data_IF_739777795530
#
_entry.id   IF_739777795530
#
_cell.length_a   1.000
_cell.length_b   1.000
_cell.length_c   1.000
_cell.angle_alpha   90.00
_cell.angle_beta   90.00
_cell.angle_gamma   90.00
#
_symmetry.space_group_name_H-M   'P 1'
#
loop_
_entity.id
_entity.type
_entity.pdbx_description
1 polymer ?
#
# COMPACT_ATOMS: atom_id res chain seq x y z
N UNK A 1 4.43 -20.41 9.84
CA UNK A 1 4.99 -18.93 9.05
C UNK A 1 5.09 -18.30 10.02
N UNK A 2 6.50 -17.81 10.17
CA UNK A 2 6.61 -16.03 10.61
C UNK A 2 6.33 -15.46 9.52
N UNK A 3 5.18 -14.40 10.19
CA UNK A 3 4.41 -13.51 9.80
C UNK A 3 4.85 -11.80 10.32
N UNK A 4 5.31 -10.72 10.14
CA UNK A 4 5.64 -9.38 10.54
C UNK A 4 3.94 -8.42 10.55
N UNK A 5 3.22 -8.06 11.53
CA UNK A 5 2.02 -7.36 11.85
C UNK A 5 2.35 -6.13 11.69
N UNK A 6 2.23 -4.86 11.03
CA UNK A 6 2.29 -3.67 11.94
C UNK A 6 0.87 -2.98 11.37
N UNK A 7 0.85 -1.93 12.07
CA UNK A 7 -0.50 -0.82 11.99
C UNK A 7 -0.41 0.48 12.29
N UNK A 8 -0.78 1.32 11.79
CA UNK A 8 -0.83 2.79 12.41
C UNK A 8 -1.97 2.76 13.75
N UNK A 9 -2.45 3.80 13.80
CA UNK A 9 -3.59 4.40 14.90
C UNK A 9 -4.60 3.77 14.46
N UNK A 10 -5.17 3.80 12.94
CA UNK A 10 -6.29 3.88 11.87
C UNK A 10 -6.33 2.10 12.36
N UNK A 11 -5.41 1.85 11.98
CA UNK A 11 -5.80 -0.37 11.96
C UNK A 11 -5.45 -0.78 13.28
N UNK A 12 -5.25 -0.09 14.29
CA UNK A 12 -5.13 -0.68 15.64
C UNK A 12 -6.04 -1.42 15.98
N UNK A 13 -7.74 -1.14 15.66
CA UNK A 13 -8.43 -2.15 16.23
C UNK A 13 -8.93 -3.33 15.10
N UNK A 14 -8.04 -3.59 14.23
CA UNK A 14 -7.88 -4.74 13.73
C UNK A 14 -6.50 -5.86 13.82
N UNK A 15 -6.26 -5.03 14.72
CA UNK A 15 -4.56 -5.63 15.20
C UNK A 15 -5.04 -6.92 16.47
N UNK A 16 -5.78 -6.61 17.40
CA UNK A 16 -5.66 -7.83 18.09
C UNK A 16 -6.68 -9.42 17.15
N UNK A 17 -7.88 -8.96 16.65
CA UNK A 17 -8.53 -10.45 16.35
C UNK A 17 -7.74 -10.54 15.25
N UNK A 18 -6.98 -10.05 14.07
CA UNK A 18 -6.14 -10.65 13.02
C UNK A 18 -4.57 -11.16 14.14
N UNK A 19 -3.63 -10.92 14.71
CA UNK A 19 -3.24 -11.62 14.98
C UNK A 19 -3.72 -12.85 16.22
N UNK A 20 -4.41 -12.73 17.13
CA UNK A 20 -5.26 -14.24 17.07
C UNK A 20 -5.49 -14.94 16.17
N UNK A 21 -5.91 -14.99 15.46
CA UNK A 21 -6.50 -15.81 14.49
C UNK A 21 -5.79 -15.98 14.00
N UNK A 22 -4.38 -15.72 13.72
CA UNK A 22 -3.85 -16.34 12.81
C UNK A 22 -2.45 -17.32 13.77
N UNK A 23 -2.48 -16.56 15.07
CA UNK A 23 -1.67 -17.34 16.19
C UNK A 23 -2.43 -18.93 16.02
N UNK A 24 -4.05 -18.61 16.02
CA UNK A 24 -4.63 -19.50 16.56
C UNK A 24 -4.52 -20.79 15.28
N UNK A 25 -4.01 -20.64 14.08
CA UNK A 25 -3.61 -20.93 12.47
C UNK A 25 -2.17 -21.96 12.55
N UNK A 26 -1.69 -21.45 13.86
CA UNK A 26 -0.20 -21.78 13.68
C UNK A 26 1.15 -20.94 13.79
N UNK A 27 0.88 -19.65 13.42
CA UNK A 27 1.70 -19.00 12.63
C UNK A 27 2.24 -18.07 13.71
N UNK A 28 3.54 -17.89 13.58
CA UNK A 28 4.11 -16.54 14.61
C UNK A 28 4.04 -15.69 14.08
N UNK A 29 3.59 -14.65 15.07
CA UNK A 29 3.25 -13.31 14.60
C UNK A 29 4.62 -12.70 15.27
N UNK A 30 5.36 -11.84 15.02
CA UNK A 30 6.08 -10.67 15.36
C UNK A 30 5.31 -9.52 15.01
N UNK A 31 4.72 -8.71 16.26
CA UNK A 31 3.79 -7.42 15.80
C UNK A 31 4.90 -6.50 16.56
N UNK A 32 4.95 -5.49 15.63
CA UNK A 32 5.77 -4.37 14.87
C UNK A 32 5.06 -3.08 14.55
N UNK A 33 3.59 -3.22 14.99
CA UNK A 33 2.67 -2.75 14.94
C UNK A 33 2.47 -1.05 16.19
N UNK A 34 1.87 -0.41 15.73
CA UNK A 34 1.57 0.90 17.44
C UNK A 34 0.98 -0.28 18.44
N UNK A 35 1.15 0.32 19.63
CA UNK A 35 0.56 -0.70 20.81
C UNK A 35 -0.60 0.30 21.55
N UNK A 36 -1.16 1.84 21.22
CA UNK A 36 -2.39 3.05 21.12
C UNK A 36 -3.01 3.47 19.94
N UNK A 37 -3.89 4.12 20.31
CA UNK A 37 -4.77 4.40 18.98
C UNK A 37 -4.41 6.01 19.05
N UNK A 38 -3.02 6.36 19.54
CA UNK A 38 -2.42 7.58 19.78
C UNK A 38 -1.92 7.83 18.33
N UNK A 39 -1.80 9.16 17.53
CA UNK A 39 -1.54 9.69 15.93
C UNK A 39 -0.36 9.37 15.91
N UNK A 40 -0.07 8.38 14.71
CA UNK A 40 1.18 8.08 14.41
C UNK A 40 1.51 8.05 12.98
N UNK A 41 2.73 7.57 11.95
CA UNK A 41 2.90 7.63 10.81
C UNK A 41 2.94 6.34 10.41
N UNK A 42 2.00 5.66 9.29
CA UNK A 42 2.07 4.53 8.77
C UNK A 42 3.59 4.57 7.93
N UNK A 43 4.21 5.17 7.66
CA UNK A 43 5.59 4.95 6.85
C UNK A 43 6.81 4.15 7.65
N UNK A 44 6.73 4.65 9.49
CA UNK A 44 7.35 3.83 9.92
C UNK A 44 7.12 2.43 10.33
N UNK A 45 5.93 1.84 10.45
CA UNK A 45 5.39 0.64 10.96
C UNK A 45 5.63 0.14 9.02
N UNK A 46 5.54 0.41 8.09
CA UNK A 46 5.61 0.15 6.48
C UNK A 46 7.20 -0.19 6.62
N UNK A 47 8.60 0.35 6.72
CA UNK A 47 9.63 0.21 6.51
C UNK A 47 9.85 -0.90 8.15
N UNK A 48 9.14 -1.12 9.33
CA UNK A 48 9.66 -2.38 10.17
C UNK A 48 9.09 -3.25 9.31
N UNK A 49 8.24 -3.74 9.14
CA UNK A 49 7.72 -4.54 8.53
C UNK A 49 7.98 -4.88 6.94
N UNK A 50 8.76 -4.04 6.12
CA UNK A 50 9.21 -4.50 4.79
C UNK A 50 11.09 -4.67 5.13
N UNK A 51 11.43 -4.36 6.52
CA UNK A 51 12.95 -4.77 6.01
C UNK A 51 12.45 -5.93 7.32
N UNK A 52 11.91 -6.35 7.82
CA UNK A 52 11.56 -7.45 8.50
C UNK A 52 11.71 -8.94 7.01
N UNK A 53 10.94 -8.08 6.43
CA UNK A 53 10.58 -9.52 5.24
C UNK A 53 11.91 -9.37 4.47
N UNK A 54 12.60 -8.32 4.01
CA UNK A 54 13.79 -8.15 3.32
C UNK A 54 14.76 -8.72 3.86
N UNK A 55 14.81 -9.11 5.11
CA UNK A 55 16.31 -9.27 5.97
C UNK A 55 16.00 -11.16 5.85
N UNK A 56 14.28 -11.75 5.45
CA UNK A 56 14.19 -12.82 5.48
C UNK A 56 13.96 -13.28 7.38
N UNK A 57 13.73 -12.36 7.95
CA UNK A 57 13.31 -12.25 9.31
C UNK A 57 11.82 -13.17 9.15
N UNK A 58 10.84 -12.92 8.53
CA UNK A 58 9.67 -13.24 8.29
C UNK A 58 9.71 -13.80 6.91
N UNK A 59 8.81 -14.60 6.63
CA UNK A 59 8.57 -14.56 5.39
C UNK A 59 7.53 -14.01 4.39
N UNK A 60 6.47 -13.32 5.34
CA UNK A 60 5.70 -12.35 4.60
C UNK A 60 5.21 -11.15 5.86
N UNK A 61 4.77 -10.32 5.62
CA UNK A 61 4.02 -9.19 6.24
C UNK A 61 2.63 -8.72 5.93
N UNK A 62 2.21 -8.52 6.97
CA UNK A 62 0.70 -7.38 7.18
C UNK A 62 0.43 -6.05 7.26
N UNK A 63 0.01 -5.41 6.88
CA UNK A 63 -0.22 -3.80 7.24
C UNK A 63 -1.25 -3.37 6.96
N UNK A 64 -1.91 -2.67 8.05
CA UNK A 64 -3.21 -2.16 8.89
C UNK A 64 -3.16 -0.74 8.42
N UNK A 65 -3.47 -0.26 7.52
CA UNK A 65 -3.60 1.06 8.09
C UNK A 65 -5.56 1.83 7.67
N UNK A 66 -5.95 3.24 8.08
CA UNK A 66 -6.96 3.53 8.11
C UNK A 66 -7.52 3.26 6.37
N UNK A 67 -7.26 3.77 5.16
CA UNK A 67 -7.00 3.01 3.54
C UNK A 67 -6.56 1.49 3.46
N UNK A 68 -5.53 1.27 4.14
CA UNK A 68 -3.94 0.76 3.39
C UNK A 68 -3.66 1.20 2.58
N UNK A 69 -4.34 2.31 2.04
CA UNK A 69 -3.70 2.74 0.75
C UNK A 69 -2.08 3.60 1.46
N UNK A 70 -1.86 4.25 1.92
CA UNK A 70 -0.82 4.69 2.66
C UNK A 70 0.90 3.84 2.68
N UNK A 71 -0.19 2.76 3.39
CA UNK A 71 0.79 1.37 3.96
C UNK A 71 1.70 0.85 2.68
N UNK A 72 0.58 0.43 1.45
CA UNK A 72 1.37 0.04 0.31
C UNK A 72 1.53 1.11 -0.31
N UNK A 73 2.06 2.41 -0.51
CA UNK A 73 2.20 2.91 -1.28
C UNK A 73 4.11 3.35 -0.57
N UNK A 74 4.05 3.37 1.05
CA UNK A 74 5.16 3.02 2.05
C UNK A 74 5.40 1.99 1.18
N UNK A 75 5.66 0.87 1.90
CA UNK A 75 6.15 -0.31 1.40
C UNK A 75 6.73 -0.33 0.43
N UNK A 76 5.99 -0.40 -1.13
CA UNK A 76 6.78 -0.83 -2.26
C UNK A 76 7.83 0.59 -2.69
N UNK A 77 7.91 1.20 -1.94
CA UNK A 77 9.01 2.13 -1.94
C UNK A 77 10.66 1.36 -1.06
N UNK A 78 10.34 0.29 -0.97
CA UNK A 78 11.29 -0.68 -0.10
C UNK A 78 11.49 -1.49 -1.11
N UNK A 79 13.11 -1.74 -1.55
CA UNK A 79 13.20 -2.65 -2.54
C UNK A 79 13.23 -3.89 -2.21
N UNK A 80 12.88 -4.99 -3.07
CA UNK A 80 12.21 -6.16 -2.69
C UNK A 80 10.83 -6.65 -2.24
N UNK A 81 10.16 -5.16 -1.49
CA UNK A 81 8.96 -5.54 -0.74
C UNK A 81 7.82 -5.07 -2.34
N UNK A 82 6.93 -6.13 -1.86
CA UNK A 82 5.98 -6.28 -2.97
C UNK A 82 4.54 -5.94 -2.15
N UNK A 83 3.93 -4.98 -1.66
CA UNK A 83 3.17 -5.08 -0.94
C UNK A 83 1.69 -4.40 -2.19
N UNK A 84 0.68 -5.40 -1.74
CA UNK A 84 -0.37 -4.88 -2.09
C UNK A 84 -1.63 -5.12 -1.58
N UNK A 85 -2.72 -3.90 -1.56
CA UNK A 85 -3.88 -3.52 -0.90
C UNK A 85 -4.38 -4.48 -1.62
N UNK A 86 -5.52 -5.43 -0.84
CA UNK A 86 -6.25 -6.07 -1.24
C UNK A 86 -8.25 -5.84 -0.21
N UNK A 87 -9.01 -5.69 -0.14
CA UNK A 87 -10.46 -5.50 0.23
C UNK A 87 -11.06 -6.56 -0.04
N UNK A 88 -10.89 -8.04 -0.29
CA UNK A 88 -11.37 -8.71 -0.33
C UNK A 88 -10.45 -10.11 -0.79
N UNK A 89 -11.34 -11.47 -0.39
CA UNK A 89 -10.40 -12.55 -0.68
C UNK A 89 -9.89 -13.10 -2.36
N UNK A 90 -10.65 -12.39 -3.56
CA UNK A 90 -10.16 -12.39 -4.85
C UNK A 90 -8.70 -11.77 -5.17
N UNK A 91 -9.01 -10.40 -4.53
CA UNK A 91 -7.48 -9.36 -5.07
C UNK A 91 -6.04 -9.94 -3.83
N UNK A 92 -7.13 -10.46 -2.87
CA UNK A 92 -5.52 -11.18 -1.75
C UNK A 92 -4.84 -12.37 -2.60
N UNK A 93 -5.66 -13.32 -2.93
CA UNK A 93 -5.49 -14.81 -3.45
C UNK A 93 -4.68 -14.31 -4.48
N UNK A 94 -5.26 -13.39 -5.50
CA UNK A 94 -4.02 -12.87 -6.76
C UNK A 94 -3.08 -12.37 -6.48
N UNK A 95 -2.78 -11.49 -5.77
CA UNK A 95 -2.22 -10.64 -5.14
C UNK A 95 -0.61 -11.92 -5.08
N UNK A 96 -1.44 -13.23 -4.23
CA UNK A 96 0.06 -13.97 -3.90
C UNK A 96 0.25 -14.83 -5.70
N UNK A 97 -0.88 -15.38 -6.04
CA UNK A 97 -0.56 -16.13 -7.17
C UNK A 97 0.09 -15.87 -8.37
N UNK A 98 -0.38 -14.41 -8.46
CA UNK A 98 0.26 -13.78 -9.64
C UNK A 98 1.71 -12.96 -9.70
N UNK A 99 1.20 -12.10 -8.61
CA UNK A 99 2.55 -10.94 -8.31
C UNK A 99 3.22 -11.55 -7.13
N UNK A 100 3.53 -12.74 -6.62
CA UNK A 100 4.36 -13.19 -5.27
C UNK A 100 4.85 -11.55 -4.51
N UNK A 101 3.08 -11.23 -4.21
CA UNK A 101 3.06 -10.04 -3.17
C UNK A 101 3.62 -10.87 -2.06
N UNK A 102 4.58 -10.21 -1.24
CA UNK A 102 5.20 -10.57 0.36
C UNK A 102 4.80 -9.74 1.14
N UNK A 103 3.90 -8.93 1.43
CA UNK A 103 3.51 -7.31 1.93
C UNK A 103 1.89 -7.63 1.65
N UNK A 104 1.03 -8.12 2.58
CA UNK A 104 -0.42 -7.73 2.65
C UNK A 104 -0.89 -5.91 3.16
N UNK A 105 -1.45 -5.13 2.30
CA UNK A 105 -1.66 -4.39 3.09
C UNK A 105 -3.45 -4.18 3.19
N UNK A 106 -4.23 -3.63 4.29
CA UNK A 106 -5.73 -3.72 4.25
C UNK A 106 -6.04 -2.19 4.84
N UNK A 107 -7.20 -2.45 4.76
CA UNK A 107 -7.67 -0.63 4.77
C UNK A 107 -8.64 -0.95 6.41
N UNK A 108 -8.59 -0.41 7.48
CA UNK A 108 -9.42 -0.85 8.80
C UNK A 108 -10.85 0.01 8.56
N UNK A 109 -10.79 1.17 7.11
CA UNK A 109 -12.45 1.49 7.76
C UNK A 109 -12.92 1.45 6.71
N UNK A 110 -12.29 0.26 5.83
CA UNK A 110 -13.52 -0.47 4.27
C UNK A 110 -13.95 -1.94 5.23
N UNK A 111 -13.02 -2.58 6.29
CA UNK A 111 -13.00 -4.25 6.63
C UNK A 111 -13.18 -4.26 8.11
N UNK A 112 -14.11 -5.17 7.85
CA UNK A 112 -14.57 -5.72 9.58
C UNK A 112 -13.43 -6.36 9.97
N UNK A 113 -13.20 -6.92 11.67
CA UNK A 113 -12.30 -7.92 11.64
C UNK A 113 -12.51 -8.84 10.96
N UNK A 114 -13.73 -9.84 11.13
CA UNK A 114 -14.14 -11.14 10.38
C UNK A 114 -13.73 -11.07 8.91
N UNK A 115 -14.22 -10.23 7.74
CA UNK A 115 -13.81 -9.84 6.76
C UNK A 115 -11.99 -9.99 6.56
N UNK A 116 -11.57 -8.76 7.11
CA UNK A 116 -9.75 -8.48 7.36
C UNK A 116 -8.99 -10.19 7.60
N UNK A 117 -10.02 -10.70 8.96
CA UNK A 117 -9.09 -12.75 9.40
C UNK A 117 -9.10 -12.95 8.26
N UNK A 118 -10.11 -12.92 7.27
CA UNK A 118 -10.39 -14.24 6.21
C UNK A 118 -9.68 -13.72 5.14
N UNK A 119 -9.26 -12.60 4.81
CA UNK A 119 -8.43 -12.01 3.90
C UNK A 119 -7.17 -12.20 4.15
N UNK A 120 -6.58 -12.04 5.33
CA UNK A 120 -5.53 -12.98 5.69
C UNK A 120 -5.04 -13.91 5.83
N UNK A 121 -6.58 -15.03 5.82
CA UNK A 121 -5.95 -16.14 6.01
C UNK A 121 -5.98 -16.59 4.25
N UNK A 122 -7.04 -16.20 3.73
CA UNK A 122 -6.88 -16.40 1.90
C UNK A 122 -5.51 -15.99 1.06
N UNK A 123 -4.94 -14.94 1.76
CA UNK A 123 -3.32 -14.90 1.46
C UNK A 123 -2.61 -15.03 1.63
N UNK A 124 -2.31 -15.55 3.19
CA UNK A 124 -1.36 -16.47 3.64
C UNK A 124 -1.52 -18.11 3.20
N UNK A 125 -2.51 -18.56 2.83
CA UNK A 125 -2.67 -19.62 1.99
C UNK A 125 -2.46 -19.68 0.66
N UNK A 126 -2.55 -18.73 0.33
CA UNK A 126 -2.45 -18.26 -1.39
C UNK A 126 -0.81 -18.56 -1.90
N UNK A 127 -0.38 -19.66 -3.04
CA UNK A 127 1.14 -19.87 -2.90
C UNK A 127 1.11 -19.07 -4.69
N UNK A 128 2.21 -18.72 -4.58
CA UNK A 128 2.81 -18.46 -6.10
C UNK A 128 2.28 -19.00 -7.48
N UNK A 129 2.05 -19.25 -8.21
CA UNK A 129 1.37 -20.25 -9.53
C UNK A 129 2.79 -20.16 -10.49
N UNK A 130 3.89 -19.56 -10.22
CA UNK A 130 5.29 -20.19 -10.94
C UNK A 130 5.07 -20.09 -12.41
N UNK A 131 3.50 -19.97 -13.10
CA UNK A 131 3.59 -19.70 -14.70
C UNK A 131 4.83 -18.60 -15.31
N UNK A 132 4.89 -18.82 -16.54
CA UNK A 132 5.76 -18.38 -17.09
C UNK A 132 5.32 -16.27 -17.19
N UNK A 133 4.56 -16.16 -17.65
CA UNK A 133 3.70 -15.27 -17.35
C UNK A 133 3.87 -13.86 -16.58
N UNK A 134 3.75 -14.78 -15.07
CA UNK A 134 3.94 -14.33 -14.06
C UNK A 134 5.27 -13.88 -13.65
N UNK A 135 5.82 -14.88 -13.92
CA UNK A 135 7.79 -14.77 -13.58
C UNK A 135 8.38 -13.67 -14.47
N UNK A 136 7.76 -13.69 -15.58
CA UNK A 136 8.10 -12.47 -16.67
C UNK A 136 7.95 -11.08 -16.35
N UNK A 137 6.25 -11.20 -15.93
CA UNK A 137 5.94 -9.51 -15.01
C UNK A 137 6.51 -9.31 -13.93
N UNK A 138 7.10 -10.37 -12.60
CA UNK A 138 7.68 -9.54 -11.54
C UNK A 138 9.48 -9.79 -11.71
N UNK A 139 10.03 -10.29 -12.85
CA UNK A 139 10.94 -9.85 -13.47
C UNK A 139 11.27 -8.25 -13.64
N UNK A 140 10.00 -7.70 -14.52
CA UNK A 140 9.89 -6.30 -14.81
C UNK A 140 10.03 -5.70 -13.60
N UNK A 141 8.82 -5.70 -12.50
CA UNK A 141 8.79 -4.95 -11.23
C UNK A 141 10.23 -5.04 -10.76
N UNK A 142 11.44 -6.09 -10.48
CA UNK A 142 12.41 -5.73 -10.32
C UNK A 142 13.31 -4.73 -10.97
N UNK A 143 13.04 -5.27 -12.93
CA UNK A 143 13.90 -4.13 -13.30
C UNK A 143 13.54 -2.25 -13.52
N UNK A 144 12.34 -2.16 -12.56
CA UNK A 144 11.34 -0.94 -12.08
C UNK A 144 12.38 -0.27 -11.12
N UNK A 145 12.44 -1.59 -10.47
CA UNK A 145 12.98 -0.87 -8.29
C UNK A 145 14.42 -0.67 -8.82
N UNK A 146 15.30 -1.09 -10.02
CA UNK A 146 16.68 -0.66 -10.19
C UNK A 146 16.84 0.06 -10.94
N UNK A 147 16.04 0.63 -11.15
CA UNK A 147 15.97 2.50 -11.89
C UNK A 147 15.82 1.75 -13.57
N UNK A 148 15.83 0.68 -14.22
CA UNK A 148 15.89 0.81 -15.73
C UNK A 148 14.10 0.52 -15.56
N UNK A 149 14.20 1.90 -16.45
CA UNK A 149 13.26 1.69 -17.62
C UNK A 149 13.36 1.09 -18.55
N UNK A 150 13.10 0.16 -19.31
CA UNK A 150 13.15 -0.07 -20.50
C UNK A 150 12.99 1.29 -21.60
N UNK A 151 13.68 1.71 -21.95
CA UNK A 151 12.95 2.28 -23.60
C UNK A 151 11.91 1.86 -24.06
N UNK A 152 11.15 2.18 -24.39
CA UNK A 152 9.98 2.45 -24.79
C UNK A 152 10.52 1.94 -26.24
N UNK A 153 10.97 0.68 -26.40
CA UNK A 153 11.63 -0.03 -27.87
C UNK A 153 9.71 -0.08 -28.63
N UNK A 154 10.56 0.62 -29.70
CA UNK A 154 9.65 0.95 -30.71
C UNK A 154 9.11 -0.43 -31.22
N UNK A 155 7.57 -1.08 -30.21
CA UNK A 155 6.83 -1.56 -30.35
C UNK A 155 5.60 -1.31 -30.41
N UNK A 156 5.91 -0.09 -30.78
CA UNK A 156 4.44 0.72 -31.19
C UNK A 156 3.38 -0.31 -31.99
N UNK A 157 2.63 -0.84 -31.22
CA UNK A 157 1.32 -1.53 -32.07
C UNK A 157 0.59 -0.42 -32.92
N UNK A 158 1.36 -0.44 -34.60
CA UNK A 158 0.53 0.17 -35.28
C UNK A 158 -0.92 0.38 -34.95
N UNK A 159 -1.41 0.85 -34.38
CA UNK A 159 -2.74 0.87 -34.26
C UNK A 159 -2.56 1.61 -35.74
N UNK A 160 -3.22 0.58 -36.73
CA UNK A 160 -4.20 1.28 -37.58
C UNK A 160 -5.18 2.34 -37.59
N UNK A 161 -4.97 3.43 -38.15
CA UNK A 161 -6.28 4.47 -37.79
C UNK A 161 -7.31 3.47 -37.61
N UNK A 162 -8.45 3.41 -36.73
CA UNK A 162 -9.39 3.40 -36.91
C UNK A 162 -10.68 3.60 -37.82
N UNK A 163 -11.29 2.78 -38.72
CA UNK A 163 -11.87 3.47 -40.22
C UNK A 163 -12.95 4.20 -39.15
N UNK A 164 -13.06 5.65 -39.25
CA UNK A 164 -13.93 6.64 -38.73
C UNK A 164 -15.40 5.68 -39.44
N UNK A 165 -16.44 5.13 -38.05
CA UNK A 165 -17.43 4.70 -38.47
C UNK A 165 -18.66 5.53 -39.63
N UNK A 166 -18.75 4.77 -40.46
CA UNK A 166 -19.93 5.78 -41.31
C UNK A 166 -21.42 5.83 -40.04
N UNK A 167 -21.56 7.33 -40.71
CA UNK A 167 -22.63 8.47 -39.87
C UNK A 167 -23.77 7.49 -40.77
N UNK A 168 -24.24 6.96 -39.67
CA UNK A 168 -25.69 6.45 -40.15
C UNK A 168 -26.76 7.40 -39.32
N UNK A 169 -27.07 8.04 -39.98
CA UNK A 169 -28.36 8.99 -39.98
C UNK A 169 -28.10 10.50 -40.15
N UNK A 170 -28.19 10.75 -41.25
CA UNK A 170 -28.20 12.60 -40.87
C UNK A 170 -29.59 12.76 -40.72
N UNK A 171 -29.93 13.12 -39.45
CA UNK A 171 -31.41 13.47 -38.86
C UNK A 171 -31.17 15.16 -39.58
N UNK A 172 -31.64 15.81 -40.25
CA UNK A 172 -31.45 17.46 -40.63
C UNK A 172 -31.50 17.66 -39.23
N UNK A 173 -30.68 19.11 -39.31
CA UNK A 173 -30.64 20.17 -37.95
C UNK A 173 -31.75 20.88 -37.86
N UNK A 174 -32.08 20.93 -36.83
CA UNK A 174 -33.56 22.06 -36.72
C UNK A 174 -32.77 23.62 -36.77
N UNK A 175 -33.55 24.60 -38.02
CA UNK A 175 -33.20 25.60 -37.91
C UNK A 175 -32.42 26.67 -36.62
N UNK A 176 -30.97 26.99 -36.55
CA UNK A 176 -30.24 28.32 -35.96
C UNK A 176 -30.94 29.28 -35.14
N UNK A 177 -31.54 29.44 -34.19
CA UNK A 177 -32.21 30.63 -33.68
C UNK A 177 -30.99 31.93 -34.33
N UNK A 178 -31.74 32.57 -34.17
CA UNK A 178 -30.91 34.22 -34.58
C UNK A 178 -30.08 34.41 -33.08
N UNK A 179 -28.80 34.35 -33.20
CA UNK A 179 -28.36 35.14 -32.12
C UNK A 179 -29.20 36.66 -31.86
N UNK A 180 -29.05 36.69 -30.30
CA UNK A 180 -29.58 38.21 -29.79
C UNK A 180 -28.00 39.20 -29.98
N UNK A 181 -28.12 40.69 -29.97
CA UNK A 181 -27.20 41.19 -29.88
C UNK A 181 -26.56 41.43 -28.37
N UNK A 182 -25.07 40.98 -28.38
CA UNK A 182 -24.52 40.79 -26.94
C UNK A 182 -24.82 42.30 -26.56
N UNK A 183 -24.71 42.40 -24.98
CA UNK A 183 -24.65 43.75 -24.96
C UNK A 183 -23.56 44.35 -24.92
N UNK A 184 -23.15 45.15 -24.86
CA UNK A 184 -22.04 46.68 -25.16
C UNK A 184 -21.07 46.20 -23.67
N UNK A 185 -19.64 46.17 -23.69
CA UNK A 185 -18.69 46.25 -22.65
C UNK A 185 -18.98 47.71 -22.01
N UNK A 186 -19.09 47.12 -20.35
CA UNK A 186 -19.13 48.59 -19.42
C UNK A 186 -17.14 48.58 -19.75
N UNK A 187 -17.32 50.45 -19.41
CA UNK A 187 -15.96 50.40 -19.48
C UNK A 187 -15.41 50.45 -18.73
N UNK A 188 -14.10 49.22 -18.26
CA UNK A 188 -13.44 48.89 -17.29
C UNK A 188 -12.21 50.28 -17.18
N UNK A 189 -12.15 50.65 -16.17
CA UNK A 189 -10.80 51.95 -15.75
C UNK A 189 -9.39 50.76 -15.66
N UNK A 190 -8.83 51.80 -16.18
CA UNK A 190 -7.19 51.45 -16.61
C UNK A 190 -6.46 51.08 -14.58
N UNK A 191 -6.21 50.09 -14.91
CA UNK A 191 -5.55 50.00 -13.40
C UNK A 191 -4.22 50.77 -13.27
N UNK A 192 -3.70 51.13 -11.83
CA UNK A 192 -2.39 51.17 -11.61
C UNK A 192 -1.31 50.90 -12.54
N UNK A 193 -0.68 51.63 -12.58
CA UNK A 193 1.23 51.43 -13.05
C UNK A 193 1.68 50.92 -12.00
N UNK A 194 2.66 49.49 -12.31
CA UNK A 194 3.27 49.71 -11.24
C UNK A 194 4.01 50.01 -10.71
N UNK A 195 4.43 50.17 -9.61
CA UNK A 195 6.08 51.26 -9.02
C UNK A 195 7.15 50.47 -9.20
N UNK A 196 7.58 51.34 -9.55
CA UNK A 196 9.46 50.64 -9.30
C UNK A 196 10.02 49.63 -8.30
N UNK A 197 9.75 48.60 -7.99
CA UNK A 197 10.82 48.12 -6.53
C UNK A 197 11.96 48.37 -6.39
N UNK A 198 12.67 49.18 -5.79
CA UNK A 198 13.94 48.88 -5.34
C UNK A 198 14.35 47.85 -5.76
N UNK A 199 15.69 47.52 -6.09
CA UNK A 199 16.19 46.13 -6.43
C UNK A 199 17.33 45.86 -5.12
N UNK A 200 16.66 44.91 -4.48
CA UNK A 200 17.33 44.07 -3.41
C UNK A 200 18.56 42.99 -4.35
N UNK A 201 19.71 43.35 -4.14
CA UNK A 201 20.69 42.92 -4.52
C UNK A 201 20.51 41.02 -3.58
N UNK A 202 20.62 40.36 -4.77
CA UNK A 202 20.82 39.15 -5.22
C UNK A 202 21.34 38.46 -4.47
N UNK A 203 21.92 37.66 -3.00
CA UNK A 203 22.79 36.90 -2.58
C UNK A 203 23.49 36.29 -3.52
N UNK A 204 25.12 36.25 -3.73
CA UNK A 204 25.50 34.74 -4.55
C UNK A 204 25.09 33.72 -4.50
N UNK A 205 25.17 32.94 -5.00
CA UNK A 205 24.79 31.35 -4.97
C UNK A 205 25.49 30.65 -3.82
N UNK A 206 24.88 30.07 -2.85
CA UNK A 206 25.78 29.43 -2.27
C UNK A 206 25.85 27.63 -2.68
N UNK A 207 27.09 27.57 -2.44
CA UNK A 207 27.09 26.31 -3.10
C UNK A 207 26.40 25.20 -2.49
N UNK A 208 25.77 24.42 -3.20
CA UNK A 208 24.96 22.59 -2.10
C UNK A 208 25.80 22.26 -1.40
N UNK A 209 24.44 22.13 -0.54
CA UNK A 209 25.12 21.31 0.49
C UNK A 209 25.91 20.17 0.45
N UNK A 210 26.80 19.64 1.18
CA UNK A 210 27.29 18.30 1.03
C UNK A 210 26.26 17.36 0.60
N UNK A 211 26.95 16.02 0.21
CA UNK A 211 25.35 15.00 0.19
C UNK A 211 25.36 14.54 1.50
N UNK A 212 24.17 14.84 2.03
CA UNK A 212 24.06 14.19 3.69
C UNK A 212 24.84 12.62 3.28
N UNK A 213 25.37 12.10 3.92
CA UNK A 213 25.80 10.66 4.12
C UNK A 213 24.45 10.23 4.74
N UNK A 214 24.08 8.92 4.13
CA UNK A 214 22.73 8.27 4.88
C UNK A 214 22.87 6.85 6.19
N UNK A 215 23.39 7.48 6.95
CA UNK A 215 23.76 7.00 8.29
C UNK A 215 23.89 7.22 9.71
N UNK A 216 22.35 7.18 10.10
CA UNK A 216 22.64 6.72 11.49
C UNK A 216 20.98 7.09 12.16
N UNK A 217 19.95 7.18 11.79
CA UNK A 217 18.76 7.34 12.07
C UNK A 217 18.40 5.65 11.74
N UNK A 218 18.66 5.43 10.69
CA UNK A 218 18.32 3.82 10.14
C UNK A 218 18.81 2.38 11.01
N UNK A 219 20.31 2.84 11.54
CA UNK A 219 20.89 1.85 12.22
C UNK A 219 20.49 1.73 13.61
N UNK A 220 19.53 2.54 14.03
CA UNK A 220 18.98 2.91 15.39
C UNK A 220 17.57 1.83 15.46
N UNK A 221 16.93 2.46 14.69
CA UNK A 221 15.59 1.30 14.05
C UNK A 221 15.77 0.10 13.74
N UNK A 222 16.98 -0.43 12.99
CA UNK A 222 17.06 -1.35 12.68
C UNK A 222 17.62 -2.49 13.56
N UNK A 223 18.81 -1.62 14.76
CA UNK A 223 19.26 -2.55 15.87
C UNK A 223 18.22 -2.55 16.90
N UNK A 224 16.81 -1.75 17.15
CA UNK A 224 15.55 -2.07 17.89
C UNK A 224 15.00 -3.32 17.21
N UNK A 225 14.41 -3.25 15.99
CA UNK A 225 13.69 -4.30 15.47
C UNK A 225 14.54 -5.64 15.61
N UNK A 226 16.27 -5.41 15.84
CA UNK A 226 16.73 -6.87 15.66
C UNK A 226 17.01 -6.95 17.07
N UNK A 227 16.51 -6.28 18.22
CA UNK A 227 16.48 -6.86 19.70
C UNK A 227 15.08 -7.44 20.23
N UNK A 228 13.97 -6.66 19.55
CA UNK A 228 13.07 -7.25 19.51
C UNK A 228 12.65 -8.87 18.78
N UNK A 229 14.01 -9.06 17.86
CA UNK A 229 13.41 -10.08 16.84
C UNK A 229 14.10 -11.00 17.56
N UNK A 230 15.30 -10.64 17.95
CA UNK A 230 16.42 -11.94 19.19
C UNK A 230 15.83 -12.00 20.29
N UNK A 231 14.95 -11.10 21.14
CA UNK A 231 13.93 -11.63 21.82
C UNK A 231 12.18 -12.43 21.52
N UNK A 232 11.97 -12.42 20.29
CA UNK A 232 11.28 -13.13 19.31
C UNK A 232 11.32 -14.63 19.38
N UNK A 233 12.55 -14.99 18.93
CA UNK A 233 13.54 -15.85 18.36
C UNK A 233 13.85 -16.51 20.23
N UNK A 234 13.71 -16.48 21.26
CA UNK A 234 13.89 -17.10 22.52
C UNK A 234 12.66 -17.21 23.09
N UNK A 235 11.38 -16.98 22.41
CA UNK A 235 10.33 -17.26 23.34
C UNK A 235 9.79 -18.50 23.09
N UNK A 236 9.52 -19.36 23.71
CA UNK A 236 8.94 -20.82 23.30
C UNK A 236 7.49 -20.73 22.42
N UNK A 237 7.51 -21.54 22.06
CA UNK A 237 5.58 -21.40 21.12
C UNK A 237 4.97 -21.51 22.05
N UNK A 238 4.13 -20.19 22.06
CA UNK A 238 2.89 -20.17 22.76
C UNK A 238 1.98 -21.35 22.79
N UNK A 239 1.90 -22.09 24.01
CA UNK A 239 0.96 -23.06 24.02
C UNK A 239 -0.45 -22.44 23.93
N UNK A 240 -1.35 -23.06 22.87
CA UNK A 240 -2.48 -22.76 22.45
C UNK A 240 -3.39 -23.14 23.76
N UNK A 241 -3.60 -21.50 24.85
CA UNK A 241 -4.52 -21.83 25.57
C UNK A 241 -5.64 -22.57 25.50
N UNK A 242 -6.04 -23.85 25.79
CA UNK A 242 -6.85 -24.53 26.11
C UNK A 242 -8.14 -23.37 25.28
N UNK A 243 -8.72 -24.18 24.66
CA UNK A 243 -10.26 -23.78 24.02
C UNK A 243 -11.27 -24.18 25.56
N UNK A 244 -12.23 -22.87 25.70
CA UNK A 244 -13.23 -23.35 26.80
C UNK A 244 -14.05 -24.55 26.23
N UNK A 245 -14.02 -25.46 27.02
CA UNK A 245 -14.97 -26.38 26.97
C UNK A 245 -16.50 -25.77 26.64
N UNK A 246 -17.36 -26.68 25.82
CA UNK A 246 -18.50 -25.75 25.73
C UNK A 246 -19.35 -27.04 27.14
N UNK A 247 -20.05 -25.72 27.96
CA UNK A 247 -21.02 -26.64 28.90
C UNK A 247 -21.72 -27.21 28.53
N UNK A 248 -21.75 -28.53 29.88
CA UNK A 248 -22.47 -30.30 29.23
C UNK A 248 -23.99 -30.08 29.21
N UNK A 249 -24.36 -30.29 28.00
CA UNK A 249 -26.19 -30.22 27.76
C UNK A 249 -26.93 -30.79 29.13
N UNK A 250 -28.02 -29.80 29.47
CA UNK A 250 -28.83 -29.60 29.98
C UNK A 250 -29.91 -30.85 30.19
N UNK A 251 -30.15 -31.72 31.15
CA UNK A 251 -30.79 -32.84 31.53
C UNK A 251 -32.39 -32.80 30.84
N UNK A 252 -32.65 -33.79 30.32
CA UNK A 252 -34.30 -33.54 29.81
C UNK A 252 -35.13 -33.19 30.80
N UNK A 253 -36.33 -32.48 30.37
CA UNK A 253 -37.38 -32.18 31.58
C UNK A 253 -37.63 -33.26 32.03
N UNK A 254 -38.26 -32.88 33.47
CA UNK A 254 -39.27 -34.29 34.02
C UNK A 254 -40.78 -34.89 33.08
#
# INVERSE_FOLDING_TARGET
MRVAFGCDHAGHPLKEPIIAALEQDGHHVLDLGTFSSDPVDYPDFARAVGNAVRNQFVELGILVCGSGVGAAIAANKLRGVRAALCQDLFTARQSREDDNANVLCLGARALDPEAAIEIAREWLSAEFSGEERHIRRLAKITELEQGFLPRATERTVRREPTPRPARIGEEPEPPRARPTPRPAPLEEEPAPRPVPRAAKERPAPTAPPPAREPARAESSLSNEVAKVIEEFDRLPPRTPTATPQPPPPSPPPP
#
